data_IF_649822176110
#
_entry.id   IF_649822176110
#
_cell.length_a   1.000
_cell.length_b   1.000
_cell.length_c   1.000
_cell.angle_alpha   90.00
_cell.angle_beta   90.00
_cell.angle_gamma   90.00
#
_symmetry.space_group_name_H-M   'P 1'
#
loop_
_entity.id
_entity.type
_entity.pdbx_description
1 polymer ?
#
# COMPACT_ATOMS: atom_id res chain seq x y z
N UNK A 1 18.52 -0.17 -10.28
CA UNK A 1 18.26 0.74 -9.11
C UNK A 1 17.46 1.17 -8.70
N UNK A 2 16.40 1.00 -7.84
CA UNK A 2 15.10 1.82 -7.63
C UNK A 2 15.55 3.01 -6.81
N UNK A 3 15.38 4.03 -7.74
CA UNK A 3 16.57 5.46 -7.28
C UNK A 3 15.36 5.80 -6.65
N UNK A 4 15.04 6.98 -5.96
CA UNK A 4 14.23 7.93 -4.65
C UNK A 4 13.56 8.41 -5.99
N UNK A 5 14.04 8.90 -7.21
CA UNK A 5 13.10 9.23 -8.49
C UNK A 5 12.52 8.46 -9.33
N UNK A 6 12.82 6.97 -9.04
CA UNK A 6 11.63 6.14 -9.82
C UNK A 6 10.46 6.21 -8.86
N UNK A 7 10.59 6.26 -7.34
CA UNK A 7 9.25 6.32 -6.42
C UNK A 7 8.11 7.35 -6.78
N UNK A 8 8.97 8.90 -7.03
CA UNK A 8 7.76 10.03 -7.52
C UNK A 8 7.81 10.16 -8.36
N UNK A 9 8.56 9.61 -9.40
CA UNK A 9 7.96 9.10 -10.82
C UNK A 9 6.87 7.99 -11.00
N UNK A 10 6.99 6.77 -10.29
CA UNK A 10 5.97 6.00 -10.10
C UNK A 10 4.88 6.62 -9.82
N UNK A 11 4.29 7.12 -8.42
CA UNK A 11 3.48 8.00 -7.73
C UNK A 11 2.91 8.71 -9.21
N UNK A 12 3.69 9.61 -10.09
CA UNK A 12 3.25 10.32 -11.39
C UNK A 12 2.75 9.36 -12.06
N UNK A 13 3.21 8.51 -12.34
CA UNK A 13 2.56 7.42 -13.14
C UNK A 13 1.64 6.69 -13.26
N UNK A 14 1.14 6.28 -11.98
CA UNK A 14 -0.04 5.99 -11.40
C UNK A 14 -1.46 6.90 -10.86
N UNK A 15 -1.26 8.23 -11.57
CA UNK A 15 -2.00 9.12 -11.04
C UNK A 15 -3.04 9.22 -12.30
N UNK A 16 -3.86 8.13 -12.56
CA UNK A 16 -4.57 8.76 -13.72
C UNK A 16 -6.22 8.61 -12.84
N UNK A 17 -6.75 8.96 -14.11
CA UNK A 17 -8.61 9.34 -13.10
C UNK A 17 -9.66 8.04 -13.32
N UNK A 18 -9.63 8.22 -11.81
CA UNK A 18 -10.46 6.99 -10.92
C UNK A 18 -11.97 7.22 -11.17
N UNK A 19 -12.61 8.41 -11.74
CA UNK A 19 -13.70 8.71 -11.92
C UNK A 19 -13.88 9.12 -12.97
N UNK A 20 -13.43 9.52 -13.67
CA UNK A 20 -13.80 10.39 -15.61
C UNK A 20 -13.63 11.32 -14.97
N UNK A 21 -14.87 12.11 -15.37
CA UNK A 21 -15.03 13.51 -15.06
C UNK A 21 -15.04 14.21 -13.47
N UNK A 22 -15.29 13.68 -12.54
CA UNK A 22 -15.04 13.53 -11.42
C UNK A 22 -13.83 14.07 -10.66
N UNK A 23 -13.48 15.10 -11.02
CA UNK A 23 -11.97 15.60 -10.26
C UNK A 23 -12.02 16.01 -9.59
N UNK A 24 -12.71 16.00 -8.08
CA UNK A 24 -12.50 15.68 -6.67
C UNK A 24 -12.22 14.35 -6.58
N UNK A 25 -12.45 13.64 -6.90
CA UNK A 25 -12.19 11.73 -7.06
C UNK A 25 -10.99 11.60 -7.49
N UNK A 26 -10.34 12.17 -8.57
CA UNK A 26 -9.36 11.82 -9.17
C UNK A 26 -7.89 13.05 -9.11
N UNK A 27 -8.49 14.04 -7.91
CA UNK A 27 -7.61 14.67 -6.93
C UNK A 27 -7.07 14.06 -5.63
N UNK A 28 -7.94 13.59 -5.05
CA UNK A 28 -7.85 12.81 -4.19
C UNK A 28 -7.41 11.68 -3.71
N UNK A 29 -7.18 11.00 -5.42
CA UNK A 29 -6.06 9.58 -5.79
C UNK A 29 -4.97 10.01 -5.73
N UNK A 30 -4.73 11.39 -6.54
CA UNK A 30 -3.35 11.99 -6.74
C UNK A 30 -2.92 12.59 -5.39
N UNK A 31 -3.30 13.05 -4.59
CA UNK A 31 -2.90 13.43 -3.15
C UNK A 31 -2.50 12.23 -2.48
N UNK A 32 -3.36 10.99 -2.80
CA UNK A 32 -2.88 9.81 -1.76
C UNK A 32 -1.99 9.26 -2.42
N UNK A 33 -1.22 9.23 -4.15
CA UNK A 33 -0.48 8.86 -4.34
C UNK A 33 0.51 9.46 -3.76
N UNK A 34 0.74 10.71 -3.82
CA UNK A 34 1.71 11.82 -3.09
C UNK A 34 2.17 11.79 -1.94
N UNK A 35 1.41 11.61 -0.85
CA UNK A 35 1.39 11.22 0.10
C UNK A 35 2.13 10.01 0.37
N UNK A 36 1.60 9.24 0.00
CA UNK A 36 2.23 7.41 -0.11
C UNK A 36 3.61 7.74 -0.37
N UNK A 37 4.28 8.29 -1.29
CA UNK A 37 5.48 8.79 -1.80
C UNK A 37 6.16 9.54 -0.83
N UNK A 38 5.68 10.54 -0.47
CA UNK A 38 5.96 11.12 1.22
C UNK A 38 6.59 10.21 1.95
N UNK A 39 5.21 9.52 2.34
CA UNK A 39 5.48 8.79 3.79
C UNK A 39 6.72 7.80 3.46
N UNK A 40 6.89 6.81 2.26
CA UNK A 40 7.58 5.79 1.85
C UNK A 40 9.09 6.46 1.76
N UNK A 41 9.22 7.58 1.14
CA UNK A 41 10.55 7.91 0.39
C UNK A 41 12.00 8.09 1.49
N UNK A 42 11.93 8.24 3.09
CA UNK A 42 13.13 7.91 3.61
C UNK A 42 13.17 6.61 3.90
N UNK A 43 12.21 5.99 3.69
CA UNK A 43 12.40 4.35 4.64
C UNK A 43 12.71 3.41 3.41
N UNK A 44 12.45 3.92 1.66
CA UNK A 44 12.45 3.25 0.60
C UNK A 44 13.66 2.79 0.42
N UNK A 45 13.81 1.50 0.00
CA UNK A 45 14.86 0.98 -0.12
C UNK A 45 16.53 0.71 -1.00
N UNK A 46 17.59 1.90 -0.66
CA UNK A 46 18.21 2.17 -1.63
C UNK A 46 19.15 0.66 -2.32
N UNK A 47 18.99 -0.08 -3.64
CA UNK A 47 19.62 -1.44 -3.78
C UNK A 47 19.00 -2.74 -4.26
N UNK A 48 17.71 -2.75 -3.98
CA UNK A 48 16.99 -3.77 -4.15
C UNK A 48 16.47 -3.22 -5.12
N UNK A 49 15.77 -4.25 -6.42
CA UNK A 49 14.56 -4.00 -7.37
C UNK A 49 14.08 -4.49 -7.21
N UNK A 50 13.45 -5.41 -6.08
CA UNK A 50 12.50 -6.36 -6.09
C UNK A 50 12.31 -6.74 -4.41
N UNK A 51 10.86 -6.94 -4.57
CA UNK A 51 10.54 -7.46 -3.18
C UNK A 51 9.49 -7.08 -2.27
N UNK A 52 8.86 -7.02 -1.18
CA UNK A 52 7.51 -6.29 -0.96
C UNK A 52 6.87 -4.75 -1.02
N UNK A 53 8.18 -4.40 -0.78
CA UNK A 53 8.24 -2.85 -0.54
C UNK A 53 7.79 -2.42 -2.24
N UNK A 54 8.37 -3.00 -3.34
CA UNK A 54 7.39 -2.61 -4.54
C UNK A 54 6.07 -2.48 -4.95
N UNK A 55 5.48 -2.67 -4.18
CA UNK A 55 4.09 -2.58 -4.03
C UNK A 55 3.32 -2.12 -2.97
N UNK A 56 4.23 -1.75 -2.19
CA UNK A 56 4.01 -0.06 -0.92
C UNK A 56 3.00 0.41 -1.40
N UNK A 57 4.04 1.69 -2.22
CA UNK A 57 3.36 2.75 -3.13
C UNK A 57 1.85 2.44 -2.71
N UNK A 58 1.38 1.53 -4.55
CA UNK A 58 -0.05 1.49 -4.51
C UNK A 58 -0.66 0.92 -3.68
N UNK A 59 -0.12 0.24 -2.63
CA UNK A 59 -1.14 -0.28 -1.55
C UNK A 59 -1.29 0.66 -0.58
N UNK A 60 -0.54 1.80 0.20
CA UNK A 60 -0.30 2.65 1.14
C UNK A 60 -1.44 3.67 0.26
N UNK A 61 -1.35 4.43 -1.02
CA UNK A 61 -2.28 4.68 -1.51
C UNK A 61 -3.50 4.78 -1.72
N UNK A 62 -4.25 3.09 -2.33
CA UNK A 62 -5.27 2.63 -2.16
C UNK A 62 -5.53 2.83 -0.66
N UNK A 63 -5.06 2.76 0.48
CA UNK A 63 -5.33 2.93 1.83
C UNK A 63 -5.77 4.19 1.76
N UNK A 64 -4.85 4.93 1.85
CA UNK A 64 -5.46 6.37 1.96
C UNK A 64 -6.56 6.99 0.86
N UNK A 65 -6.73 6.61 -0.13
CA UNK A 65 -7.66 6.79 -0.64
C UNK A 65 -9.25 6.21 -0.65
N UNK A 66 -9.47 4.99 -0.26
CA UNK A 66 -10.55 4.78 0.00
C UNK A 66 -10.83 4.73 1.34
N UNK A 67 -10.37 4.69 2.71
CA UNK A 67 -10.64 4.83 4.09
C UNK A 67 -10.34 6.82 4.21
N UNK A 68 -11.66 6.75 5.06
CA UNK A 68 -11.48 8.37 6.01
C UNK A 68 -10.60 8.20 7.15
N UNK A 69 -9.24 8.64 6.80
CA UNK A 69 -8.15 8.90 7.78
C UNK A 69 -8.01 10.06 7.70
N UNK A 70 -8.34 11.14 8.65
CA UNK A 70 -8.58 13.09 8.25
C UNK A 70 -9.51 13.35 7.43
N UNK A 71 -9.50 14.56 6.78
CA UNK A 71 -10.65 15.01 5.64
C UNK A 71 -9.96 14.85 4.48
N UNK A 72 -8.30 14.87 4.48
CA UNK A 72 -7.65 15.05 3.49
C UNK A 72 -6.49 14.06 3.60
N UNK A 73 -5.80 13.19 2.15
CA UNK A 73 -4.85 11.91 2.39
C UNK A 73 -3.71 12.54 2.77
N UNK A 74 -3.21 13.86 2.37
CA UNK A 74 -2.30 14.66 3.27
C UNK A 74 -1.88 14.84 4.56
N UNK A 75 -3.20 14.84 5.08
CA UNK A 75 -3.14 15.29 6.59
C UNK A 75 -2.61 13.99 7.47
N UNK A 76 -2.87 12.49 6.98
CA UNK A 76 -2.62 11.16 7.15
C UNK A 76 -1.29 11.00 7.73
N UNK A 77 -1.13 11.06 9.40
CA UNK A 77 0.21 10.70 10.43
C UNK A 77 0.53 9.03 9.75
N UNK A 78 1.85 8.84 9.85
CA UNK A 78 2.18 7.28 10.26
C UNK A 78 2.06 6.63 10.77
N UNK A 79 1.88 7.41 11.63
CA UNK A 79 0.92 6.64 13.13
C UNK A 79 -0.37 6.24 13.10
N UNK A 80 -1.21 6.59 12.46
CA UNK A 80 -2.74 6.49 11.89
C UNK A 80 -2.85 5.10 10.66
N UNK A 81 -1.60 4.96 10.37
CA UNK A 81 -1.29 4.04 8.81
C UNK A 81 -0.61 3.15 9.78
N UNK A 82 0.19 3.23 10.89
CA UNK A 82 0.51 1.92 11.40
C UNK A 82 -0.80 1.45 12.10
N UNK A 83 -1.49 2.17 13.14
CA UNK A 83 -3.02 1.74 13.52
C UNK A 83 -3.66 1.18 12.67
N UNK A 84 -3.75 1.53 11.74
CA UNK A 84 -4.73 0.80 11.17
C UNK A 84 -4.17 -0.44 10.33
N UNK A 85 -2.78 -0.90 10.42
CA UNK A 85 -1.94 -1.80 9.30
C UNK A 85 -1.92 -3.08 10.32
N UNK A 86 -1.59 -2.77 12.33
CA UNK A 86 -2.13 -3.60 12.76
C UNK A 86 -2.99 -4.59 13.33
N UNK A 87 -4.61 -4.33 13.19
CA UNK A 87 -5.09 -5.33 13.70
C UNK A 87 -5.55 -6.76 13.43
N UNK A 88 -5.04 -6.92 12.26
CA UNK A 88 -4.97 -8.51 11.98
C UNK A 88 -3.32 -9.20 12.06
N UNK A 89 -2.60 -8.19 12.76
CA UNK A 89 -1.31 -8.65 13.42
C UNK A 89 -1.95 -9.06 15.19
N UNK A 90 -2.61 -8.28 15.95
CA UNK A 90 -2.80 -8.56 17.30
C UNK A 90 -4.42 -9.49 17.01
N UNK A 91 -5.39 -9.40 15.56
CA UNK A 91 -6.64 -10.18 16.00
C UNK A 91 -6.10 -10.96 14.50
N UNK A 92 -6.22 -12.52 14.30
CA UNK A 92 -6.14 -13.05 12.93
C UNK A 92 -7.55 -12.88 12.31
N UNK A 93 -8.46 -13.01 13.36
CA UNK A 93 -9.83 -12.66 12.96
C UNK A 93 -10.70 -11.43 12.15
N UNK A 94 -9.85 -10.03 12.48
CA UNK A 94 -9.97 -8.94 12.14
C UNK A 94 -9.76 -8.57 10.43
N UNK A 95 -10.63 -7.72 9.69
CA UNK A 95 -10.64 -7.59 8.22
C UNK A 95 -9.28 -7.65 7.88
N UNK A 96 -8.90 -8.16 6.76
CA UNK A 96 -7.57 -7.76 5.92
C UNK A 96 -8.08 -6.44 5.39
N UNK A 97 -6.69 -5.66 5.26
CA UNK A 97 -6.08 -4.68 4.59
C UNK A 97 -6.98 -4.60 3.08
N UNK A 98 -7.19 -5.51 2.83
CA UNK A 98 -7.91 -5.48 1.43
C UNK A 98 -9.61 -5.92 1.40
N UNK A 99 -9.84 -6.28 2.61
CA UNK A 99 -11.70 -6.51 2.37
C UNK A 99 -12.08 -4.41 2.69
N UNK A 100 -10.95 -4.50 3.67
CA UNK A 100 -11.26 -2.94 4.43
C UNK A 100 -11.25 -1.95 3.06
N UNK A 101 -10.20 -2.19 2.34
CA UNK A 101 -9.87 -1.42 0.85
C UNK A 101 -11.03 -1.60 0.35
N UNK A 102 -11.35 -3.04 -0.14
CA UNK A 102 -12.59 -3.07 -1.00
C UNK A 102 -14.18 -2.50 -0.38
N UNK A 103 -14.31 -2.77 0.66
CA UNK A 103 -15.23 -2.41 1.42
C UNK A 103 -15.51 -1.04 1.37
N UNK A 104 -14.40 -0.44 1.31
CA UNK A 104 -14.20 1.53 1.46
C UNK A 104 -14.73 1.79 -0.33
N UNK A 105 -14.19 1.47 -1.24
CA UNK A 105 -14.05 1.81 -2.14
C UNK A 105 -15.55 1.29 -2.92
N UNK A 106 -16.20 0.32 -2.55
CA UNK A 106 -17.30 0.22 -2.84
C UNK A 106 -18.47 0.94 -2.10
N UNK A 107 -18.40 1.64 -0.74
CA UNK A 107 -18.91 2.62 -0.28
C UNK A 107 -18.69 3.97 -1.15
N UNK A 108 -17.59 4.31 -1.54
CA UNK A 108 -17.47 5.36 -2.37
C UNK A 108 -18.17 5.52 -3.91
N UNK A 109 -18.98 3.83 -4.20
CA UNK A 109 -19.34 3.86 -5.36
C UNK A 109 -18.59 4.22 -6.31
N UNK A 110 -17.09 2.96 -5.85
CA UNK A 110 -16.34 2.66 -7.19
C UNK A 110 -17.39 0.39 -7.80
N UNK A 111 -16.91 0.49 -8.75
CA UNK A 111 -17.33 -0.70 -9.27
C UNK A 111 -15.83 -1.45 -9.17
N UNK A 112 -15.53 -2.98 -8.43
CA UNK A 112 -14.49 -3.22 -8.44
C UNK A 112 -14.48 -4.76 -9.55
N UNK A 113 -15.36 -4.75 -10.51
CA UNK A 113 -15.72 -6.02 -11.27
C UNK A 113 -15.45 -5.33 -12.66
N UNK A 114 -15.32 -3.82 -12.90
CA UNK A 114 -15.29 -3.35 -14.16
C UNK A 114 -14.01 -3.14 -14.75
N UNK A 115 -13.71 -2.56 -15.75
CA UNK A 115 -12.65 -2.71 -16.51
C UNK A 115 -11.79 -1.25 -16.06
N UNK A 116 -12.39 -0.47 -15.25
CA UNK A 116 -11.13 0.65 -14.58
C UNK A 116 -9.61 0.23 -14.19
N UNK A 117 -8.97 1.07 -13.98
CA UNK A 117 -7.72 1.17 -14.10
C UNK A 117 -7.55 1.17 -11.96
N UNK A 118 -8.56 1.37 -11.53
CA UNK A 118 -8.84 1.48 -10.17
C UNK A 118 -9.37 -0.16 -9.79
N UNK A 119 -9.96 -0.89 -10.64
CA UNK A 119 -10.34 -2.26 -10.24
C UNK A 119 -9.82 -3.00 -10.89
N UNK A 120 -8.70 -2.35 -11.65
CA UNK A 120 -7.60 -3.46 -12.36
C UNK A 120 -6.79 -3.59 -10.99
N UNK A 121 -6.52 -2.52 -10.45
CA UNK A 121 -5.30 -2.11 -9.61
C UNK A 121 -5.25 -2.94 -8.59
N UNK A 122 -6.64 -2.57 -7.89
CA UNK A 122 -7.12 -3.42 -6.64
C UNK A 122 -7.05 -5.01 -6.98
N UNK A 123 -7.67 -5.96 -7.75
CA UNK A 123 -7.53 -7.01 -8.61
C UNK A 123 -5.59 -6.98 -8.26
N UNK A 124 -5.07 -6.70 -9.09
CA UNK A 124 -3.52 -7.05 -9.18
C UNK A 124 -2.90 -7.23 -7.90
N UNK A 125 -3.12 -6.26 -6.72
CA UNK A 125 -2.62 -6.25 -5.25
C UNK A 125 -3.83 -7.34 -4.34
N UNK A 126 -4.58 -7.66 -4.88
CA UNK A 126 -5.78 -8.49 -4.19
C UNK A 126 -5.13 -10.34 -4.66
N UNK A 127 -4.92 -9.96 -5.62
CA UNK A 127 -4.50 -11.97 -5.79
C UNK A 127 -3.52 -12.80 -5.42
N UNK A 128 -4.30 -13.97 -4.91
CA UNK A 128 -3.65 -14.64 -3.89
C UNK A 128 -2.53 -15.35 -4.46
N UNK A 129 -1.28 -14.86 -4.38
CA UNK A 129 0.24 -15.93 -4.79
C UNK A 129 0.45 -16.97 -3.67
N UNK A 130 0.71 -18.55 -4.11
CA UNK A 130 0.80 -19.22 -3.60
C UNK A 130 2.43 -19.02 -2.63
N UNK A 131 2.97 -19.65 -1.58
CA UNK A 131 4.23 -19.52 -0.95
C UNK A 131 4.71 -19.71 -1.82
N UNK A 132 5.93 -19.52 -2.05
CA UNK A 132 7.42 -20.12 -3.22
C UNK A 132 7.83 -21.01 -2.50
N UNK A 133 7.20 -22.29 -2.51
CA UNK A 133 7.92 -23.75 -2.00
C UNK A 133 8.82 -24.16 -2.95
N UNK A 134 9.81 -24.14 -2.81
CA UNK A 134 11.36 -24.88 -2.95
C UNK A 134 12.31 -25.14 -2.10
N UNK A 135 12.90 -25.83 -1.32
CA UNK A 135 13.53 -26.93 -1.85
C UNK A 135 14.51 -26.61 -2.36
N UNK A 136 15.69 -26.48 -1.89
CA UNK A 136 17.16 -25.76 -1.69
C UNK A 136 17.23 -24.83 -1.63
N UNK A 137 17.73 -24.86 -0.18
CA UNK A 137 18.93 -24.19 0.80
C UNK A 137 19.59 -22.87 -0.50
N UNK A 138 18.77 -21.54 -0.30
CA UNK A 138 18.84 -20.41 -0.39
C UNK A 138 18.64 -19.39 0.60
N UNK A 139 19.51 -18.52 0.66
CA UNK A 139 20.02 -17.85 2.34
C UNK A 139 19.02 -17.18 2.78
N UNK A 140 18.85 -17.36 3.78
CA UNK A 140 17.90 -17.14 4.66
C UNK A 140 17.10 -15.79 4.91
N UNK A 141 16.87 -14.95 3.64
CA UNK A 141 16.55 -13.81 4.11
C UNK A 141 14.96 -13.17 2.68
N UNK A 142 14.38 -14.14 1.80
CA UNK A 142 13.83 -14.24 1.04
C UNK A 142 12.46 -15.61 1.00
N UNK A 143 12.32 -15.67 2.13
CA UNK A 143 11.08 -16.92 2.01
C UNK A 143 9.58 -15.96 2.06
N UNK A 144 9.04 -15.82 1.09
CA UNK A 144 7.82 -15.84 0.65
C UNK A 144 6.58 -16.64 1.08
N UNK A 145 6.15 -16.40 2.11
CA UNK A 145 4.87 -17.34 3.66
C UNK A 145 3.58 -17.24 2.08
N UNK A 146 3.34 -16.99 1.24
CA UNK A 146 1.80 -16.93 0.42
C UNK A 146 1.82 -15.32 0.91
N UNK A 147 0.62 -15.54 0.42
CA UNK A 147 -0.47 -14.38 0.06
C UNK A 147 -1.05 -13.30 -0.95
N UNK A 148 -1.60 -12.44 -0.62
CA UNK A 148 -1.45 -11.27 -1.59
C UNK A 148 -0.35 -10.20 -1.58
N UNK A 149 -0.05 -9.46 -2.56
CA UNK A 149 1.09 -8.49 -2.10
C UNK A 149 0.77 -6.88 -1.57
N UNK A 150 -0.76 -6.76 -1.81
CA UNK A 150 -1.49 -5.87 -0.55
C UNK A 150 -0.73 -6.27 1.19
N UNK A 151 -0.96 -7.66 1.43
CA UNK A 151 -0.83 -7.95 2.47
C UNK A 151 0.65 -7.76 2.71
N UNK A 152 1.39 -7.93 1.63
CA UNK A 152 3.10 -8.77 1.90
C UNK A 152 3.26 -6.81 1.95
N UNK A 153 3.19 -5.89 1.41
CA UNK A 153 3.52 -4.33 1.31
C UNK A 153 2.57 -4.05 2.99
N UNK A 154 1.88 -4.05 2.92
CA UNK A 154 1.10 -4.02 4.37
C UNK A 154 1.72 -4.13 5.26
N UNK A 155 2.61 -5.26 5.00
CA UNK A 155 3.61 -6.59 6.26
C UNK A 155 5.10 -5.76 6.50
N UNK A 156 5.51 -5.42 5.28
CA UNK A 156 6.41 -4.41 5.46
C UNK A 156 6.84 -2.99 5.65
N UNK A 157 5.58 -2.49 5.30
CA UNK A 157 5.45 -1.05 5.93
C UNK A 157 5.34 -1.05 7.32
N UNK A 158 4.44 -1.76 7.95
CA UNK A 158 4.42 -1.99 9.95
C UNK A 158 5.83 -1.72 9.77
N UNK A 159 6.67 -3.15 9.53
CA UNK A 159 7.85 -2.62 9.89
C UNK A 159 8.74 -1.88 9.61
N UNK A 160 9.06 -1.15 8.52
CA UNK A 160 9.37 -0.23 8.28
C UNK A 160 9.28 1.27 8.59
N UNK A 161 7.49 1.69 9.14
CA UNK A 161 6.79 2.81 9.59
C UNK A 161 7.31 2.61 11.14
N UNK A 162 6.74 1.33 12.00
CA UNK A 162 7.12 1.35 13.38
C UNK A 162 8.59 1.79 13.74
N UNK A 163 9.36 1.32 12.90
CA UNK A 163 11.24 1.65 13.09
C UNK A 163 11.45 2.94 12.91
N UNK A 164 10.98 3.28 12.07
CA UNK A 164 11.77 4.70 11.61
C UNK A 164 10.94 5.75 12.16
N UNK A 165 9.56 5.90 11.93
CA UNK A 165 8.52 6.79 12.51
C UNK A 165 8.22 6.88 14.19
N UNK A 166 8.07 5.43 14.76
CA UNK A 166 7.44 5.34 15.85
C UNK A 166 8.46 5.24 17.10
N UNK A 167 9.67 4.37 16.73
CA UNK A 167 10.46 4.57 17.39
C UNK A 167 11.85 5.26 17.83
N UNK A 168 11.84 6.00 16.53
CA UNK A 168 12.84 7.59 16.97
C UNK A 168 11.90 8.33 17.76
N UNK A 169 10.98 8.83 17.50
CA UNK A 169 10.03 9.97 18.27
C UNK A 169 9.93 9.34 20.06
N UNK A 170 10.45 8.20 20.10
CA UNK A 170 10.62 7.11 21.69
C UNK A 170 12.09 7.92 22.01
N UNK A 171 12.95 8.37 21.65
CA UNK A 171 14.59 8.59 21.95
C UNK A 171 14.73 10.32 22.00
#
# INVERSE_FOLDING_TARGET
MADMRDLWWAAGRMAFSVAGSDTGRTNRWADSLRRSAALLEPVWPKGYSAGPFTHALPTIALYLYAVRLGDDPEHVSADEIVTALTPRRAAPEAPSLEDTVRENLTKRGHDLDDDSELSTLVRYLGEYRPPLATGIELASDGYWSGGTLMGAAAAWVHGVFTHHYLQRDSA
#
